data_IF_912385667446
#
_entry.id   IF_912385667446
#
_cell.length_a   1.000
_cell.length_b   1.000
_cell.length_c   1.000
_cell.angle_alpha   90.00
_cell.angle_beta   90.00
_cell.angle_gamma   90.00
#
_symmetry.space_group_name_H-M   'P 1'
#
loop_
_entity.id
_entity.type
_entity.pdbx_description
1 polymer ?
#
# COMPACT_ATOMS: atom_id res chain seq x y z
N UNK A 1 -4.24 25.71 -9.48
CA UNK A 1 -4.06 24.52 -8.63
C UNK A 1 -2.55 23.74 -8.64
N UNK A 2 -1.34 23.75 -7.67
CA UNK A 2 -0.36 23.19 -7.57
C UNK A 2 -0.17 21.39 -8.28
N UNK A 3 0.55 21.31 -9.16
CA UNK A 3 0.52 19.56 -9.80
C UNK A 3 1.87 19.02 -9.35
N UNK A 4 2.04 18.14 -9.17
CA UNK A 4 3.01 17.51 -8.49
C UNK A 4 3.60 16.26 -9.36
N UNK A 5 5.29 16.28 -9.34
CA UNK A 5 5.41 15.10 -10.67
C UNK A 5 5.50 13.52 -9.44
N UNK A 6 5.21 13.53 -8.53
CA UNK A 6 5.27 12.85 -7.19
C UNK A 6 4.45 12.84 -7.18
N UNK A 7 3.15 11.61 -6.21
CA UNK A 7 2.39 11.40 -5.27
C UNK A 7 2.78 9.92 -4.68
N UNK A 8 2.66 10.32 -3.55
CA UNK A 8 2.97 9.58 -1.96
C UNK A 8 1.62 8.67 -1.77
N UNK A 9 1.14 7.76 -1.51
CA UNK A 9 -0.09 7.27 -1.12
C UNK A 9 -0.02 6.36 0.15
N UNK A 10 -0.61 6.39 1.23
CA UNK A 10 -0.83 5.24 1.87
C UNK A 10 -2.69 5.33 2.31
N UNK A 11 -3.30 4.92 1.34
CA UNK A 11 -4.46 4.26 1.52
C UNK A 11 -5.13 3.91 3.07
N UNK A 12 -5.97 4.37 3.42
CA UNK A 12 -6.59 3.33 4.86
C UNK A 12 -7.60 2.76 4.67
N UNK A 13 -7.12 1.23 3.83
CA UNK A 13 -7.83 0.17 3.12
C UNK A 13 -8.71 -0.12 4.23
N UNK A 14 -9.93 -0.35 3.68
CA UNK A 14 -10.78 -1.52 4.53
C UNK A 14 -10.77 -2.56 4.52
N UNK A 15 -10.91 -3.85 5.06
CA UNK A 15 -10.67 -5.16 4.85
C UNK A 15 -11.44 -5.91 5.91
N UNK A 16 -11.83 -7.18 5.67
CA UNK A 16 -12.54 -7.75 6.63
C UNK A 16 -11.49 -9.03 7.13
N UNK A 17 -11.94 -9.24 8.58
CA UNK A 17 -11.17 -9.93 9.51
C UNK A 17 -11.86 -11.53 9.36
N UNK A 18 -10.84 -12.35 9.63
CA UNK A 18 -11.89 -13.67 9.51
C UNK A 18 -12.39 -13.86 11.07
N UNK A 19 -12.59 -13.48 12.02
CA UNK A 19 -12.80 -13.30 13.39
C UNK A 19 -13.18 -11.90 13.81
N UNK A 20 -14.58 -11.60 14.61
CA UNK A 20 -14.39 -10.39 15.31
C UNK A 20 -13.55 -9.83 16.04
N UNK A 21 -12.75 -11.00 16.73
CA UNK A 21 -12.00 -10.52 17.74
C UNK A 21 -10.95 -9.72 16.55
N UNK A 22 -10.30 -10.31 15.52
CA UNK A 22 -9.26 -9.70 14.50
C UNK A 22 -9.11 -8.49 14.38
N UNK A 23 -10.78 -8.09 14.25
CA UNK A 23 -11.41 -6.54 14.43
C UNK A 23 -10.71 -5.64 15.20
N UNK A 24 -10.34 -5.69 16.39
CA UNK A 24 -9.95 -4.87 17.39
C UNK A 24 -8.41 -4.46 17.13
N UNK A 25 -7.95 -5.57 16.14
CA UNK A 25 -6.58 -5.29 16.29
C UNK A 25 -5.70 -4.88 14.94
N UNK A 26 -7.04 -4.41 14.22
CA UNK A 26 -6.61 -3.99 12.87
C UNK A 26 -6.53 -2.74 12.95
N UNK A 27 -6.58 -2.05 11.10
CA UNK A 27 -5.99 -0.50 10.91
C UNK A 27 -7.92 -0.37 11.33
N UNK A 28 -9.05 -0.70 11.05
CA UNK A 28 -10.56 -0.49 11.24
C UNK A 28 -11.05 0.58 12.84
N UNK A 29 -10.03 -0.21 13.71
CA UNK A 29 -10.60 0.09 14.98
C UNK A 29 -9.35 1.15 15.50
N UNK A 30 -8.05 1.81 14.50
CA UNK A 30 -7.33 2.74 14.90
C UNK A 30 -7.56 3.86 14.13
N UNK A 31 -8.12 3.75 13.20
CA UNK A 31 -8.11 5.26 12.63
C UNK A 31 -9.61 5.38 11.12
N UNK A 32 -9.65 5.61 10.91
CA UNK A 32 -11.31 5.95 10.47
C UNK A 32 -10.87 5.30 8.96
N UNK A 33 -11.13 4.04 8.46
CA UNK A 33 -11.04 3.29 6.81
C UNK A 33 -11.90 3.91 6.13
N UNK A 34 -11.72 4.43 4.70
CA UNK A 34 -12.72 4.01 3.77
C UNK A 34 -12.75 3.18 2.86
N UNK A 35 -13.83 3.09 2.02
CA UNK A 35 -14.02 1.75 1.37
C UNK A 35 -13.87 2.25 0.35
N UNK A 36 -13.71 1.22 -0.54
CA UNK A 36 -12.95 1.29 -2.07
C UNK A 36 -13.73 2.23 -2.90
N UNK A 37 -14.99 2.57 -2.92
CA UNK A 37 -15.92 3.13 -3.22
C UNK A 37 -15.64 4.34 -2.83
N UNK A 38 -15.09 4.97 -1.75
CA UNK A 38 -14.61 6.80 -1.32
C UNK A 38 -13.54 6.38 -1.83
N UNK A 39 -12.56 5.61 -1.75
CA UNK A 39 -11.01 6.04 -2.07
C UNK A 39 -10.92 6.29 -3.84
N UNK A 40 -12.09 5.91 -4.32
CA UNK A 40 -12.40 5.95 -5.95
C UNK A 40 -12.90 7.48 -6.12
N UNK A 41 -13.36 7.92 -5.62
CA UNK A 41 -14.32 9.32 -5.35
C UNK A 41 -13.38 10.70 -4.86
N UNK A 42 -11.95 10.05 -4.43
CA UNK A 42 -10.83 11.09 -4.65
C UNK A 42 -10.25 11.43 -5.94
N UNK A 43 -10.44 12.45 -6.54
CA UNK A 43 -9.41 12.83 -7.67
C UNK A 43 -8.42 13.37 -7.41
N UNK A 44 -7.06 12.29 -7.39
CA UNK A 44 -6.20 12.36 -6.98
C UNK A 44 -5.37 12.57 -8.60
N UNK A 45 -6.04 12.50 -9.27
CA UNK A 45 -5.72 13.00 -10.76
C UNK A 45 -4.95 14.21 -10.75
N UNK A 46 -6.06 15.22 -10.15
CA UNK A 46 -5.94 16.66 -10.07
C UNK A 46 -4.58 17.21 -9.76
N UNK A 47 -4.18 16.46 -8.69
CA UNK A 47 -2.97 17.33 -8.24
C UNK A 47 -1.52 16.34 -8.84
N UNK A 48 -2.10 15.62 -10.22
CA UNK A 48 -0.84 15.11 -11.10
C UNK A 48 -0.29 15.86 -11.87
N UNK A 49 0.89 16.17 -12.37
CA UNK A 49 1.62 16.75 -13.43
C UNK A 49 0.76 16.18 -14.43
N UNK A 50 0.91 16.44 -16.28
CA UNK A 50 1.31 15.37 -16.85
C UNK A 50 1.86 14.55 -17.10
N UNK A 51 3.46 14.59 -16.35
CA UNK A 51 4.44 13.81 -16.39
C UNK A 51 4.24 13.19 -14.72
N UNK A 52 3.50 12.10 -14.16
CA UNK A 52 3.96 12.19 -12.93
C UNK A 52 3.87 10.50 -12.08
N UNK A 53 4.67 10.01 -11.26
CA UNK A 53 4.49 8.73 -10.77
C UNK A 53 3.91 8.79 -9.59
N UNK A 54 3.35 7.57 -9.19
CA UNK A 54 2.67 7.15 -7.84
C UNK A 54 2.64 6.46 -7.40
N UNK A 55 3.17 6.41 -5.87
CA UNK A 55 4.06 5.36 -5.47
C UNK A 55 2.26 4.76 -3.84
N UNK A 56 2.15 3.88 -3.49
CA UNK A 56 1.02 3.50 -3.07
C UNK A 56 1.18 2.07 -2.32
N UNK A 57 0.92 2.52 -0.85
CA UNK A 57 1.22 1.11 -0.15
C UNK A 57 -0.64 -0.18 -0.55
N UNK A 58 -0.27 -0.98 -0.04
CA UNK A 58 -1.41 -1.78 -0.49
C UNK A 58 -0.73 -2.97 0.99
N UNK A 59 -1.87 -3.64 1.02
CA UNK A 59 -1.56 -4.98 2.00
C UNK A 59 -1.95 -6.22 1.03
N UNK A 60 -1.56 -7.04 1.60
CA UNK A 60 -1.63 -8.44 0.47
C UNK A 60 -3.11 -8.89 -0.04
N UNK A 61 -3.64 -8.71 0.77
CA UNK A 61 -5.68 -9.24 0.36
C UNK A 61 -6.11 -7.85 0.23
N UNK A 62 -5.63 -6.78 -0.06
CA UNK A 62 -6.11 -5.53 -1.14
C UNK A 62 -5.35 -5.17 -2.43
N UNK A 63 -4.47 -6.32 -2.99
CA UNK A 63 -3.26 -6.10 -3.94
C UNK A 63 -4.16 -5.67 -5.03
N UNK A 64 -4.89 -6.65 -5.35
CA UNK A 64 -6.19 -6.25 -6.50
C UNK A 64 -6.76 -5.12 -6.82
N UNK A 65 -7.66 -4.86 -5.70
CA UNK A 65 -8.53 -3.85 -5.34
C UNK A 65 -6.98 -2.44 -5.49
N UNK A 66 -6.49 -2.33 -5.04
CA UNK A 66 -5.25 -1.33 -5.30
C UNK A 66 -4.95 -1.40 -6.58
N UNK A 67 -3.94 -2.09 -7.14
CA UNK A 67 -4.26 -1.93 -8.92
C UNK A 67 -5.25 -1.26 -9.46
N UNK A 68 -6.80 -2.02 -9.35
CA UNK A 68 -7.53 -1.47 -9.90
C UNK A 68 -7.69 0.38 -9.34
N UNK A 69 -7.63 0.35 -7.59
CA UNK A 69 -7.33 1.95 -7.60
C UNK A 69 -6.80 2.89 -8.15
N UNK A 70 -5.33 2.32 -8.35
CA UNK A 70 -4.47 3.21 -8.95
C UNK A 70 -5.12 3.58 -10.43
N UNK A 71 -5.63 2.74 -10.87
CA UNK A 71 -5.75 2.80 -12.53
C UNK A 71 -6.98 3.41 -12.54
N UNK A 72 -8.32 3.88 -11.24
CA UNK A 72 -9.38 4.35 -11.53
C UNK A 72 -9.06 5.96 -11.33
N UNK A 73 -7.64 6.05 -10.19
CA UNK A 73 -7.30 7.60 -10.31
C UNK A 73 -6.15 7.98 -11.39
N UNK A 74 -6.57 7.12 -12.49
CA UNK A 74 -5.73 7.42 -13.94
C UNK A 74 -4.36 7.02 -13.90
N UNK A 75 -3.72 6.34 -13.44
CA UNK A 75 -2.12 6.29 -13.37
C UNK A 75 -2.26 4.52 -13.85
N UNK A 76 -1.26 4.25 -15.00
CA UNK A 76 -0.91 2.71 -15.37
C UNK A 76 -0.14 2.08 -14.48
N UNK A 77 -0.16 1.34 -13.79
CA UNK A 77 -0.09 0.05 -12.94
C UNK A 77 1.84 -0.27 -13.68
N UNK A 78 2.86 0.16 -13.02
CA UNK A 78 3.84 -0.70 -13.40
C UNK A 78 4.77 -1.50 -12.81
N UNK A 79 5.29 -1.69 -11.47
CA UNK A 79 5.31 -2.63 -10.90
C UNK A 79 5.33 -2.46 -9.48
N UNK A 80 5.87 -3.43 -8.62
CA UNK A 80 6.12 -3.31 -7.12
C UNK A 80 7.60 -2.36 -6.50
N UNK A 81 7.33 -1.14 -6.89
CA UNK A 81 8.61 -0.11 -6.08
C UNK A 81 9.21 -0.91 -4.92
N UNK A 82 8.51 -0.95 -3.90
CA UNK A 82 9.38 -1.69 -2.92
C UNK A 82 8.59 -2.66 -1.82
N UNK A 83 9.56 -3.56 -0.95
CA UNK A 83 8.47 -4.43 0.07
C UNK A 83 9.22 -3.78 1.32
N UNK A 84 8.12 -3.83 1.89
CA UNK A 84 8.76 -3.30 3.68
C UNK A 84 8.50 -4.86 4.73
N UNK A 85 9.68 -5.03 4.38
CA UNK A 85 9.53 -6.77 5.24
C UNK A 85 9.60 -5.79 6.75
N UNK A 86 8.83 -6.81 7.73
CA UNK A 86 8.43 -6.26 9.01
C UNK A 86 9.39 -7.15 10.10
N UNK A 87 10.40 -6.66 11.03
CA UNK A 87 11.00 -7.46 12.09
C UNK A 87 10.51 -7.20 13.38
N UNK A 88 10.85 -7.77 14.05
CA UNK A 88 10.58 -8.20 15.33
C UNK A 88 11.38 -7.10 16.38
N UNK A 89 10.60 -6.49 17.29
CA UNK A 89 11.46 -5.12 18.65
C UNK A 89 13.10 -5.85 18.61
N UNK A 90 14.14 -4.96 18.57
CA UNK A 90 15.51 -5.38 19.20
C UNK A 90 15.88 -6.58 18.60
N UNK A 91 15.85 -6.59 16.98
CA UNK A 91 16.69 -7.52 16.86
C UNK A 91 17.76 -7.14 15.76
N UNK A 92 18.61 -7.73 15.72
CA UNK A 92 19.75 -7.35 14.78
C UNK A 92 19.66 -7.21 13.48
N UNK A 93 20.17 -6.03 12.91
CA UNK A 93 19.88 -5.92 11.52
C UNK A 93 21.22 -6.69 11.07
N UNK A 94 22.05 -6.69 11.38
CA UNK A 94 23.41 -6.97 10.52
C UNK A 94 23.19 -9.21 10.68
N UNK A 95 22.61 -9.58 11.73
CA UNK A 95 22.53 -11.28 11.46
C UNK A 95 20.90 -11.60 11.75
N UNK A 96 19.79 -11.28 10.75
CA UNK A 96 18.43 -11.58 10.78
C UNK A 96 18.14 -13.12 10.39
N UNK A 97 17.43 -13.42 11.03
CA UNK A 97 17.04 -14.95 10.99
C UNK A 97 15.67 -14.88 11.00
N UNK A 98 15.44 -15.80 9.40
CA UNK A 98 14.11 -15.37 9.13
C UNK A 98 13.14 -16.53 9.68
N UNK A 99 13.28 -17.37 10.67
CA UNK A 99 12.43 -18.43 11.83
C UNK A 99 11.90 -17.17 13.09
N UNK A 100 12.58 -16.03 13.39
CA UNK A 100 12.98 -15.45 14.51
C UNK A 100 12.45 -14.01 14.65
N UNK A 101 13.28 -13.02 13.40
CA UNK A 101 13.58 -11.69 13.70
C UNK A 101 12.56 -11.11 12.94
N UNK A 102 11.54 -11.91 12.16
CA UNK A 102 10.99 -11.46 11.01
C UNK A 102 9.25 -11.56 11.97
N UNK A 103 9.02 -10.45 12.19
CA UNK A 103 7.15 -10.65 12.42
C UNK A 103 6.39 -11.11 11.11
N UNK A 104 5.56 -12.16 11.43
CA UNK A 104 4.76 -12.97 11.08
C UNK A 104 3.01 -12.56 11.26
N UNK A 105 2.59 -11.81 10.40
CA UNK A 105 0.96 -11.40 10.45
C UNK A 105 -0.23 -12.63 9.67
N UNK A 106 -1.39 -12.30 10.22
CA UNK A 106 -2.71 -13.28 9.74
C UNK A 106 -2.63 -12.66 8.31
N UNK A 107 -2.18 -14.18 7.60
CA UNK A 107 -3.37 -13.69 6.33
C UNK A 107 -4.16 -14.79 5.56
N UNK A 108 -4.57 -14.27 4.68
CA UNK A 108 -5.50 -15.85 3.91
C UNK A 108 -4.73 -16.82 3.45
N UNK A 109 -5.07 -18.15 4.25
CA UNK A 109 -4.31 -19.13 3.92
C UNK A 109 -3.16 -19.62 4.25
N UNK A 110 -2.02 -18.48 4.16
CA UNK A 110 -0.95 -18.54 4.51
C UNK A 110 -0.20 -17.29 5.64
N UNK A 111 0.34 -17.60 5.98
CA UNK A 111 0.77 -16.48 7.36
C UNK A 111 1.75 -15.38 6.10
N UNK A 112 1.42 -13.85 6.96
CA UNK A 112 2.11 -12.54 5.77
C UNK A 112 2.72 -12.09 6.63
N UNK A 113 4.06 -11.32 5.89
CA UNK A 113 4.57 -10.26 6.50
C UNK A 113 4.85 -8.92 5.85
N UNK A 114 5.30 -9.17 4.74
CA UNK A 114 5.83 -7.46 3.86
C UNK A 114 4.40 -7.17 3.66
N UNK A 115 4.44 -5.54 3.18
CA UNK A 115 3.23 -5.44 2.58
C UNK A 115 4.56 -4.56 1.17
N UNK A 116 3.72 -3.92 0.53
CA UNK A 116 4.26 -3.70 -1.25
C UNK A 116 3.71 -2.34 -0.81
N UNK A 117 5.03 -1.54 -1.83
CA UNK A 117 4.48 -0.37 -2.31
C UNK A 117 4.25 -0.60 -4.04
N UNK A 118 2.85 -0.13 -4.44
CA UNK A 118 2.78 -0.50 -6.17
C UNK A 118 3.72 0.90 -6.72
N UNK A 119 4.15 0.59 -8.04
CA UNK A 119 4.29 2.09 -8.62
C UNK A 119 3.26 1.97 -9.78
N UNK A 120 2.84 2.99 -10.06
CA UNK A 120 1.98 3.35 -11.15
C UNK A 120 2.80 5.44 -11.71
N UNK A 121 1.85 4.99 -13.01
CA UNK A 121 2.26 6.39 -13.69
C UNK A 121 1.25 7.09 -14.45
N UNK A 122 1.10 8.67 -15.24
CA UNK A 122 0.87 9.17 -15.70
C UNK A 122 1.80 9.64 -16.72
N UNK A 123 1.74 9.65 -18.10
CA UNK A 123 2.74 9.98 -18.89
C UNK A 123 3.90 9.70 -19.07
N UNK A 124 4.86 10.07 -18.78
CA UNK A 124 6.09 9.23 -18.97
C UNK A 124 7.36 9.95 -17.78
N UNK A 125 7.38 10.07 -16.27
CA UNK A 125 8.17 10.78 -15.35
C UNK A 125 9.07 10.05 -15.59
N UNK A 126 10.48 11.02 -15.52
CA UNK A 126 11.92 10.89 -15.77
C UNK A 126 12.74 10.73 -14.44
N UNK A 127 13.29 9.35 -14.12
CA UNK A 127 14.25 9.02 -12.97
C UNK A 127 15.26 10.40 -13.35
N UNK A 128 15.69 10.61 -11.48
CA UNK A 128 16.95 11.83 -11.56
C UNK A 128 18.27 11.10 -10.99
N UNK A 129 17.78 9.77 -11.07
CA UNK A 129 19.17 8.90 -10.82
C UNK A 129 18.97 7.32 -11.04
#
# INVERSE_FOLDING_TARGET
MKKYKTIYADPPWRFKNFSEKGEGRNAISHYDCLTLADLKKLNIKRYADKDCALFMWVTDPMLDQGIQLMQDWGFKFKTVAFYWAKTNTKVDLKSLSAEKDFFTGLGYWTRANCEQCLMGTIGNPKRLG
#
